data_IF_539612912106
#
_entry.id   IF_539612912106
#
_cell.length_a   1.000
_cell.length_b   1.000
_cell.length_c   1.000
_cell.angle_alpha   90.00
_cell.angle_beta   90.00
_cell.angle_gamma   90.00
#
_symmetry.space_group_name_H-M   'P 1'
#
loop_
_entity.id
_entity.type
_entity.pdbx_description
1 polymer ?
#
# COMPACT_ATOMS: atom_id res chain seq x y z
N UNK A 1 15.11 6.26 -2.59
CA UNK A 1 14.08 6.44 -1.91
C UNK A 1 13.59 4.81 -2.46
N UNK A 2 12.76 4.35 -1.20
CA UNK A 2 11.72 3.28 -1.34
C UNK A 2 10.26 3.64 -1.26
N UNK A 3 9.49 3.57 -2.69
CA UNK A 3 8.35 4.21 -2.68
C UNK A 3 7.25 2.65 -2.27
N UNK A 4 6.57 3.16 -1.42
CA UNK A 4 5.60 2.16 -0.51
C UNK A 4 4.30 2.40 -1.24
N UNK A 5 3.96 1.29 -1.30
CA UNK A 5 2.44 0.91 -1.32
C UNK A 5 1.94 0.14 -0.12
N UNK A 6 0.82 0.93 0.34
CA UNK A 6 0.01 0.44 1.73
C UNK A 6 -1.53 -0.28 1.54
N UNK A 7 -1.14 -1.50 1.19
CA UNK A 7 -2.91 -2.57 1.30
C UNK A 7 -3.54 -2.32 2.67
N UNK A 8 -4.94 -1.64 2.64
CA UNK A 8 -5.38 -1.22 3.78
C UNK A 8 -5.19 -0.54 4.60
N UNK A 9 -6.28 0.63 4.83
CA UNK A 9 -6.37 1.87 5.36
C UNK A 9 -7.44 1.46 6.61
N UNK A 10 -7.38 0.74 7.21
CA UNK A 10 -8.34 0.48 8.57
C UNK A 10 -7.83 0.33 9.73
N UNK A 11 -7.34 -0.31 10.86
CA UNK A 11 -7.14 0.29 12.06
C UNK A 11 -5.45 0.32 12.36
N UNK A 12 -4.98 -0.69 11.41
CA UNK A 12 -3.66 -0.36 11.67
C UNK A 12 -2.84 0.88 10.33
N UNK A 13 -3.65 0.89 9.33
CA UNK A 13 -3.33 1.43 8.28
C UNK A 13 -2.67 2.76 8.18
N UNK A 14 -3.49 4.01 8.73
CA UNK A 14 -2.59 5.11 9.71
C UNK A 14 -1.51 5.14 10.34
N UNK A 15 -1.20 4.42 11.18
CA UNK A 15 -0.22 3.96 11.64
C UNK A 15 1.34 3.70 10.76
N UNK A 16 0.67 3.06 10.15
CA UNK A 16 1.75 2.73 9.04
C UNK A 16 2.21 4.00 7.71
N UNK A 17 1.15 4.06 7.11
CA UNK A 17 1.57 5.34 6.70
C UNK A 17 2.21 6.58 7.54
N UNK A 18 1.99 7.14 8.66
CA UNK A 18 2.74 7.72 9.55
C UNK A 18 3.95 7.72 9.27
N UNK A 19 4.15 6.39 9.81
CA UNK A 19 5.76 5.51 10.10
C UNK A 19 6.96 5.90 9.09
N UNK A 20 5.89 5.21 7.86
CA UNK A 20 7.10 5.45 6.30
C UNK A 20 6.76 7.18 6.15
N UNK A 21 6.40 8.20 6.67
CA UNK A 21 6.57 9.08 6.30
C UNK A 21 7.34 9.90 6.58
N UNK A 22 7.51 9.36 8.25
CA UNK A 22 8.57 9.65 9.32
C UNK A 22 9.73 9.24 8.40
N UNK A 23 9.92 7.80 8.01
CA UNK A 23 10.80 7.31 7.86
C UNK A 23 12.17 7.71 6.76
N UNK A 24 13.14 8.08 7.15
CA UNK A 24 13.97 9.02 5.98
C UNK A 24 14.10 7.49 4.97
N UNK A 25 14.13 7.96 3.35
CA UNK A 25 14.50 6.86 2.33
C UNK A 25 13.11 6.27 1.60
N UNK A 26 11.89 6.37 2.53
CA UNK A 26 10.89 5.69 2.16
C UNK A 26 9.78 7.10 1.76
N UNK A 27 8.69 6.40 1.30
CA UNK A 27 7.78 7.35 0.78
C UNK A 27 6.51 6.48 0.41
N UNK A 28 5.35 6.78 1.00
CA UNK A 28 3.80 6.15 0.57
C UNK A 28 3.47 6.61 -0.44
N UNK A 29 3.35 6.18 -1.66
CA UNK A 29 3.12 6.36 -3.13
C UNK A 29 1.67 6.08 -3.72
N UNK A 30 1.61 4.72 -2.77
CA UNK A 30 -0.44 4.39 -3.43
C UNK A 30 -0.63 3.99 -1.84
N UNK A 31 -2.02 3.75 -2.20
CA UNK A 31 -2.72 3.35 -0.81
C UNK A 31 -4.21 2.68 -1.75
N UNK A 32 -4.21 1.54 -1.40
CA UNK A 32 -5.40 0.83 -1.50
C UNK A 32 -6.25 0.31 -0.16
N UNK A 33 -7.85 0.47 -0.20
CA UNK A 33 -8.66 -0.36 0.12
C UNK A 33 -10.13 -0.39 -0.16
N UNK A 34 -10.67 -1.34 -0.17
CA UNK A 34 -11.99 -1.60 -0.50
C UNK A 34 -13.20 -0.78 -0.02
N UNK A 35 -12.96 -0.44 0.83
CA UNK A 35 -14.08 0.39 1.44
C UNK A 35 -13.89 2.01 1.05
N UNK A 36 -14.60 2.63 0.68
CA UNK A 36 -14.64 3.93 0.05
C UNK A 36 -14.84 4.82 1.25
N UNK A 37 -14.77 5.00 2.47
CA UNK A 37 -15.12 5.45 3.40
C UNK A 37 -13.42 5.73 3.66
N UNK A 38 -12.80 4.64 3.92
CA UNK A 38 -11.41 4.42 4.09
C UNK A 38 -10.45 4.87 3.18
N UNK A 39 -10.68 4.62 2.22
CA UNK A 39 -10.08 5.74 0.84
C UNK A 39 -10.29 7.24 0.89
N UNK A 40 -11.65 7.63 1.21
CA UNK A 40 -11.44 8.98 0.96
C UNK A 40 -10.75 9.37 2.78
N UNK A 41 -10.98 9.04 3.50
CA UNK A 41 -9.48 9.13 4.91
C UNK A 41 -8.39 9.21 4.51
N UNK A 42 -8.17 8.31 3.57
CA UNK A 42 -6.28 8.23 3.21
C UNK A 42 -6.27 9.23 2.62
N UNK A 43 -6.89 9.49 1.30
CA UNK A 43 -6.98 10.66 0.19
C UNK A 43 -6.48 11.84 0.74
N UNK A 44 -7.23 12.17 2.13
CA UNK A 44 -7.52 13.46 3.12
C UNK A 44 -6.35 13.53 3.72
N UNK A 45 -5.36 12.48 4.37
CA UNK A 45 -4.20 12.16 5.01
C UNK A 45 -2.76 12.21 4.21
N UNK A 46 -2.61 11.77 2.96
CA UNK A 46 -2.08 11.57 1.93
C UNK A 46 -2.22 11.99 0.59
N UNK A 47 -2.44 13.32 0.12
CA UNK A 47 -2.57 13.92 -0.56
C UNK A 47 -2.07 13.51 -2.08
N UNK A 48 -0.23 12.94 -1.51
CA UNK A 48 0.43 12.92 -2.86
C UNK A 48 0.36 11.74 -3.08
N UNK A 49 -0.25 10.40 -2.69
CA UNK A 49 -0.73 9.26 -2.65
C UNK A 49 -1.27 8.86 -3.49
N UNK A 50 -1.48 8.27 -4.60
CA UNK A 50 -2.68 7.28 -5.12
C UNK A 50 -3.19 6.38 -4.56
N UNK A 51 -4.73 6.78 -4.11
CA UNK A 51 -5.84 6.18 -3.55
C UNK A 51 -6.45 5.35 -4.12
N UNK A 52 -6.62 4.07 -4.32
CA UNK A 52 -7.28 3.23 -5.22
C UNK A 52 -8.29 1.93 -4.58
N UNK A 53 -8.93 1.52 -5.57
CA UNK A 53 -10.15 0.13 -4.38
C UNK A 53 -9.66 -1.22 -5.00
N UNK A 54 -8.19 -1.23 -6.10
CA UNK A 54 -7.97 -2.32 -5.94
C UNK A 54 -6.20 -2.73 -5.67
N UNK A 55 -6.92 -3.48 -4.64
CA UNK A 55 -5.32 -4.06 -4.30
C UNK A 55 -4.05 -4.91 -5.36
N UNK A 56 -4.48 -5.63 -6.31
CA UNK A 56 -4.09 -6.17 -7.49
C UNK A 56 -2.84 -5.02 -8.49
N UNK A 57 -4.24 -3.90 -8.83
CA UNK A 57 -3.58 -2.65 -9.55
C UNK A 57 -2.32 -2.18 -8.49
N UNK A 58 -2.49 -1.86 -7.38
CA UNK A 58 -1.28 -1.37 -6.98
C UNK A 58 -0.35 -2.19 -6.71
N UNK A 59 -0.63 -3.26 -6.65
CA UNK A 59 0.50 -4.69 -6.43
C UNK A 59 2.15 -4.41 -7.81
N UNK A 60 0.75 -4.33 -8.88
CA UNK A 60 1.36 -4.62 -10.70
C UNK A 60 1.88 -3.04 -10.65
N UNK A 61 1.75 -1.95 -10.38
CA UNK A 61 2.34 -0.76 -10.44
C UNK A 61 3.80 -0.61 -10.48
N UNK A 62 4.39 -0.19 -11.08
CA UNK A 62 6.01 -0.24 -11.61
C UNK A 62 6.27 0.78 -10.37
N UNK A 63 5.72 1.50 -10.34
CA UNK A 63 6.39 2.70 -9.09
C UNK A 63 6.28 2.38 -8.35
N UNK A 64 5.81 1.10 -7.33
CA UNK A 64 5.79 0.79 -6.09
C UNK A 64 6.92 -0.29 -6.31
N UNK A 65 8.07 0.28 -4.90
CA UNK A 65 9.39 -0.85 -5.06
C UNK A 65 8.65 -1.90 -3.86
N UNK A 66 7.71 -1.51 -2.52
CA UNK A 66 7.63 -2.46 -1.85
C UNK A 66 5.89 -2.07 -1.30
N UNK A 67 5.65 -3.68 -0.82
CA UNK A 67 4.02 -3.43 -0.67
C UNK A 67 3.75 -3.87 1.35
N UNK A 68 2.99 -3.17 1.90
CA UNK A 68 2.56 -2.99 2.99
C UNK A 68 1.14 -3.92 3.09
N UNK A 69 1.05 -5.02 4.05
CA UNK A 69 -0.19 -5.56 3.57
C UNK A 69 -0.75 -5.57 5.16
N UNK A 70 -2.16 -4.43 5.63
CA UNK A 70 -2.95 -4.18 6.60
C UNK A 70 -4.25 -4.54 6.45
N UNK A 71 -4.60 -5.57 5.86
CA UNK A 71 -5.82 -6.06 5.78
C UNK A 71 -5.99 -6.91 6.85
N UNK A 72 -7.48 -7.53 6.86
CA UNK A 72 -7.74 -8.67 8.11
C UNK A 72 -6.50 -10.14 7.80
N UNK A 73 -6.11 -10.68 8.66
CA UNK A 73 -5.26 -12.12 8.64
C UNK A 73 -5.49 -12.75 7.58
N UNK A 74 -6.96 -12.93 7.30
CA UNK A 74 -7.76 -14.40 6.21
C UNK A 74 -6.69 -13.49 4.59
N UNK A 75 -6.50 -12.45 4.23
CA UNK A 75 -6.14 -12.15 3.01
C UNK A 75 -4.81 -12.02 2.96
N UNK A 76 -3.59 -12.01 3.95
CA UNK A 76 -2.66 -11.43 3.94
C UNK A 76 -1.67 -12.74 3.17
N UNK A 77 -1.83 -13.84 3.15
CA UNK A 77 -1.04 -14.91 2.17
C UNK A 77 -1.47 -14.69 0.98
N UNK A 78 -2.59 -14.28 0.21
CA UNK A 78 -3.06 -14.24 -1.34
C UNK A 78 -2.42 -12.76 -1.54
N UNK A 79 -2.48 -12.01 -0.94
CA UNK A 79 -2.04 -10.66 -1.34
C UNK A 79 -0.25 -10.37 -1.15
N UNK A 80 0.68 -11.22 -0.08
CA UNK A 80 1.78 -11.29 -0.10
C UNK A 80 2.49 -12.41 -1.40
N UNK A 81 1.67 -13.53 -1.63
CA UNK A 81 1.88 -14.24 -2.58
C UNK A 81 1.85 -13.52 -4.23
N UNK A 82 0.78 -12.60 -3.96
CA UNK A 82 0.66 -12.16 -5.68
C UNK A 82 1.79 -11.11 -5.23
N UNK A 83 2.33 -10.32 -4.26
CA UNK A 83 3.52 -9.27 -4.51
C UNK A 83 4.58 -9.95 -4.45
N UNK A 84 5.10 -11.02 -4.00
CA UNK A 84 6.19 -11.69 -4.62
C UNK A 84 5.97 -12.41 -5.84
N UNK A 85 5.41 -12.73 -6.67
CA UNK A 85 5.04 -12.64 -7.59
C UNK A 85 4.92 -11.75 -8.99
N UNK A 86 4.61 -10.70 -8.65
CA UNK A 86 4.55 -9.40 -9.16
C UNK A 86 6.51 -8.45 -9.56
N UNK A 87 7.15 -8.89 -8.42
CA UNK A 87 8.09 -8.43 -7.96
C UNK A 87 9.33 -8.51 -9.72
N UNK A 88 9.98 -7.90 -10.18
CA UNK A 88 10.56 -8.11 -11.15
C UNK A 88 11.54 -9.26 -10.97
N UNK A 89 11.78 -10.40 -11.78
CA UNK A 89 12.58 -11.47 -11.90
C UNK A 89 13.86 -10.32 -12.27
N UNK A 90 14.73 -10.15 -11.09
CA UNK A 90 16.31 -9.71 -11.22
C UNK A 90 16.93 -10.53 -12.62
N UNK A 91 16.90 -10.11 -13.65
CA UNK A 91 17.96 -10.86 -15.08
C UNK A 91 19.59 -10.20 -14.43
#
# INVERSE_FOLDING_TARGET
MVNIGVIGYGYWGPNLVRNFADCEGARVVAISDLRAERRAAAARQCPGAAVVDDAAALIADPTVDAVVVATPITSHYELAKAALHSAPTSS
#
